data_IF_117922657564
#
_entry.id   IF_117922657564
#
_cell.length_a   1.000
_cell.length_b   1.000
_cell.length_c   1.000
_cell.angle_alpha   90.00
_cell.angle_beta   90.00
_cell.angle_gamma   90.00
#
_symmetry.space_group_name_H-M   'P 1'
#
loop_
_entity.id
_entity.type
_entity.pdbx_description
1 polymer ?
#
# COMPACT_ATOMS: atom_id res chain seq x y z
N UNK A 1 3.86 -23.38 -4.67
CA UNK A 1 4.97 -22.62 -5.39
C UNK A 1 6.39 -22.35 -5.80
N UNK A 2 6.50 -21.83 -4.05
CA UNK A 2 7.47 -21.50 -3.86
C UNK A 2 8.81 -21.94 -4.08
N UNK A 3 8.66 -22.83 -3.77
CA UNK A 3 10.01 -24.39 -3.70
C UNK A 3 10.05 -24.42 -5.14
N UNK A 4 9.53 -24.54 -6.58
CA UNK A 4 9.82 -24.24 -7.68
C UNK A 4 10.56 -22.86 -7.95
N UNK A 5 10.51 -21.75 -7.31
CA UNK A 5 11.20 -20.37 -7.40
C UNK A 5 12.00 -20.50 -6.96
N UNK A 6 12.12 -20.93 -5.67
CA UNK A 6 13.41 -21.26 -5.04
C UNK A 6 14.91 -22.26 -5.35
N UNK A 7 14.15 -23.43 -6.31
CA UNK A 7 15.02 -24.22 -7.01
C UNK A 7 15.59 -23.71 -8.40
N UNK A 8 14.45 -22.96 -8.78
CA UNK A 8 14.80 -21.61 -10.54
C UNK A 8 16.00 -20.46 -9.95
N UNK A 9 16.24 -20.22 -8.66
CA UNK A 9 16.96 -19.06 -8.22
C UNK A 9 18.37 -19.95 -8.40
N UNK A 10 18.29 -20.92 -7.59
CA UNK A 10 19.22 -21.81 -7.43
C UNK A 10 20.17 -22.30 -9.13
N UNK A 11 19.23 -22.72 -9.47
CA UNK A 11 19.48 -23.24 -10.77
C UNK A 11 20.51 -22.09 -11.60
N UNK A 12 20.50 -20.86 -12.00
CA UNK A 12 20.20 -19.64 -12.15
C UNK A 12 21.64 -19.47 -11.67
N UNK A 13 22.26 -19.88 -10.53
CA UNK A 13 23.37 -19.39 -9.71
C UNK A 13 23.53 -18.52 -8.67
N UNK A 14 22.36 -17.73 -8.46
CA UNK A 14 21.62 -16.58 -7.61
C UNK A 14 21.87 -17.22 -6.01
N UNK A 15 22.94 -16.94 -5.25
CA UNK A 15 23.18 -17.35 -3.81
C UNK A 15 21.89 -16.92 -3.42
N UNK A 16 21.58 -17.48 -1.83
CA UNK A 16 20.53 -17.11 -1.31
C UNK A 16 20.44 -16.07 -0.30
N UNK A 17 21.67 -15.54 -0.56
CA UNK A 17 21.33 -14.23 0.66
C UNK A 17 21.09 -12.55 -0.44
N UNK A 18 21.07 -13.45 -1.77
CA UNK A 18 20.50 -12.39 -2.98
C UNK A 18 19.06 -12.49 -3.39
N UNK A 19 18.62 -13.04 -2.82
CA UNK A 19 16.99 -14.24 -3.10
C UNK A 19 16.58 -13.47 -2.03
N UNK A 20 15.15 -12.64 -1.91
CA UNK A 20 14.35 -12.51 -0.82
C UNK A 20 12.89 -12.39 -1.62
N UNK A 21 11.96 -13.12 -0.42
CA UNK A 21 10.64 -13.56 -1.14
C UNK A 21 9.81 -11.62 -0.58
N UNK A 22 8.93 -10.99 -1.28
CA UNK A 22 8.05 -10.17 -1.21
C UNK A 22 6.79 -10.37 -1.42
N UNK A 23 5.82 -10.30 -0.58
CA UNK A 23 4.52 -10.98 -0.98
C UNK A 23 3.96 -10.26 -2.31
N UNK A 24 3.48 -10.59 -3.25
CA UNK A 24 2.16 -9.77 -4.60
C UNK A 24 1.18 -9.36 -3.51
N UNK A 25 1.25 -7.59 -3.94
CA UNK A 25 -0.10 -6.88 -3.76
C UNK A 25 -1.27 -7.94 -4.93
N UNK A 26 -2.71 -8.07 -4.34
CA UNK A 26 -3.76 -8.31 -4.90
C UNK A 26 -4.34 -6.82 -5.35
N UNK A 27 -3.53 -5.67 -6.26
CA UNK A 27 -3.51 -4.38 -6.48
C UNK A 27 -3.49 -4.67 -8.14
N UNK A 28 -4.33 -3.72 -8.75
CA UNK A 28 -3.89 -3.44 -10.36
C UNK A 28 -3.98 -4.10 -11.33
N UNK A 29 -3.66 -4.95 -11.89
CA UNK A 29 -3.74 -5.99 -12.77
C UNK A 29 -3.36 -7.37 -12.32
N UNK A 30 -3.25 -7.47 -11.00
CA UNK A 30 -3.01 -8.59 -10.02
C UNK A 30 -4.28 -9.45 -9.33
N UNK A 31 -4.57 -10.51 -10.01
CA UNK A 31 -5.73 -11.31 -9.58
C UNK A 31 -5.46 -11.90 -8.16
N UNK A 32 -4.11 -12.17 -7.83
CA UNK A 32 -3.70 -13.04 -6.79
C UNK A 32 -2.64 -12.28 -6.19
N UNK A 33 -2.97 -12.90 -4.61
CA UNK A 33 -1.98 -11.87 -3.71
C UNK A 33 -2.38 -11.81 -2.55
N UNK A 34 -1.97 -10.80 -1.62
CA UNK A 34 -2.27 -10.39 0.02
C UNK A 34 -3.12 -8.63 -0.73
N UNK A 35 -4.25 -8.92 -0.03
CA UNK A 35 -5.53 -7.62 0.24
C UNK A 35 -4.59 -6.57 1.12
N UNK A 36 -4.53 -5.32 0.25
CA UNK A 36 -3.89 -4.57 1.36
C UNK A 36 -4.69 -3.10 1.11
N UNK A 37 -4.60 -2.25 2.38
CA UNK A 37 -5.21 -1.50 2.70
C UNK A 37 -4.54 -0.11 3.59
N UNK A 38 -5.02 0.84 3.95
CA UNK A 38 -4.65 1.69 4.90
C UNK A 38 -4.41 1.13 6.18
N UNK A 39 -4.66 0.01 6.51
CA UNK A 39 -4.47 -0.61 7.84
C UNK A 39 -3.35 -1.42 8.11
N UNK A 40 -2.97 -2.31 6.56
CA UNK A 40 -2.26 -3.47 6.70
C UNK A 40 -0.37 -2.43 5.53
N UNK A 41 -0.66 -1.20 4.73
CA UNK A 41 0.19 -0.74 4.06
C UNK A 41 0.71 0.70 4.89
N UNK A 42 1.88 0.80 5.31
CA UNK A 42 2.99 1.79 5.34
C UNK A 42 2.32 3.19 4.84
N UNK A 43 1.87 4.29 5.31
CA UNK A 43 1.59 5.80 4.08
C UNK A 43 2.90 5.84 3.68
N UNK A 44 2.71 5.95 2.01
CA UNK A 44 3.31 7.12 1.59
C UNK A 44 3.23 8.17 0.69
N UNK A 45 2.91 9.38 1.42
CA UNK A 45 2.26 10.50 0.86
C UNK A 45 2.29 10.65 -0.38
N UNK A 46 1.22 10.25 -1.31
CA UNK A 46 1.09 10.83 -2.95
C UNK A 46 -0.26 11.65 -2.99
N UNK A 47 0.61 12.21 -4.00
CA UNK A 47 -0.40 13.28 -4.39
C UNK A 47 -0.62 12.99 -6.52
N UNK A 48 -1.60 13.54 -6.51
CA UNK A 48 -1.79 13.33 -8.22
C UNK A 48 -3.17 14.54 -8.30
N UNK A 49 -3.12 14.33 -9.59
CA UNK A 49 -4.76 15.69 -10.04
C UNK A 49 -5.82 15.21 -9.21
N UNK A 50 -6.14 13.80 -8.94
CA UNK A 50 -7.44 13.58 -8.50
C UNK A 50 -7.26 14.12 -6.78
N UNK A 51 -6.38 14.47 -5.73
CA UNK A 51 -5.92 14.80 -4.50
C UNK A 51 -4.92 14.20 -4.22
N UNK A 52 -5.17 13.74 -2.71
CA UNK A 52 -4.06 12.95 -2.26
C UNK A 52 -4.30 11.23 -1.37
N UNK A 53 -3.21 10.59 -1.84
CA UNK A 53 -3.63 9.43 -1.38
C UNK A 53 -2.31 8.77 -0.10
N UNK A 54 -3.00 7.24 0.23
CA UNK A 54 -2.28 6.69 1.27
C UNK A 54 -0.36 6.40 1.02
N UNK A 55 -1.09 6.07 -0.18
CA UNK A 55 0.32 5.35 -0.92
C UNK A 55 0.40 5.04 -2.73
N UNK A 56 1.87 5.25 -3.26
CA UNK A 56 1.62 5.18 -4.52
C UNK A 56 1.36 3.92 -4.87
N UNK A 57 1.06 2.79 -4.30
CA UNK A 57 0.93 1.57 -5.03
C UNK A 57 -0.67 1.58 -5.36
N UNK A 58 -1.40 2.20 -4.67
CA UNK A 58 -2.87 2.33 -5.73
C UNK A 58 -3.35 4.25 -5.27
N UNK A 59 -3.85 4.43 -6.30
CA UNK A 59 -4.48 5.21 -6.52
C UNK A 59 -6.39 5.11 -6.32
N UNK A 60 -7.13 4.29 -5.86
CA UNK A 60 -7.84 3.91 -5.62
C UNK A 60 -8.56 4.76 -4.48
N UNK A 61 -10.06 4.64 -5.31
CA UNK A 61 -10.94 5.48 -4.23
C UNK A 61 -10.89 4.90 -2.30
N UNK A 62 -10.55 3.76 -2.29
CA UNK A 62 -10.06 2.98 -0.72
C UNK A 62 -8.62 3.58 -0.09
N UNK A 63 -7.73 3.74 -1.22
CA UNK A 63 -6.71 4.78 -0.19
C UNK A 63 -7.00 5.75 -0.66
N UNK A 64 -7.57 6.46 -0.78
CA UNK A 64 -7.77 8.43 -1.34
C UNK A 64 -8.14 9.01 0.38
N UNK A 65 -6.91 9.98 0.65
CA UNK A 65 -6.96 10.55 1.98
C UNK A 65 -8.06 11.99 1.52
N UNK A 66 -8.21 12.38 0.56
CA UNK A 66 -8.55 13.82 0.08
C UNK A 66 -9.16 14.29 -1.33
N UNK A 67 -9.92 13.98 -1.67
CA UNK A 67 -10.14 14.51 -3.62
C UNK A 67 -9.60 15.71 -3.48
N UNK A 68 -9.45 17.00 -2.59
CA UNK A 68 -8.64 18.18 -2.97
C UNK A 68 -7.17 18.10 -2.76
N UNK A 69 -6.71 18.61 -3.47
CA UNK A 69 -5.06 19.12 -2.96
C UNK A 69 -4.84 20.14 -2.10
N UNK A 70 -3.69 20.18 -1.22
CA UNK A 70 -4.01 21.00 -0.09
C UNK A 70 -2.59 20.71 0.21
N UNK A 71 -1.74 21.97 0.56
CA UNK A 71 -1.10 21.84 1.33
C UNK A 71 0.01 20.54 2.10
N UNK A 72 1.04 20.38 1.52
CA UNK A 72 1.79 18.61 1.75
C UNK A 72 1.53 18.76 3.05
N UNK A 73 2.27 19.77 4.23
CA UNK A 73 2.16 19.40 5.45
C UNK A 73 0.74 19.02 6.09
N UNK A 74 0.24 19.78 5.58
CA UNK A 74 -1.38 19.11 6.17
C UNK A 74 -2.04 18.04 5.78
N UNK A 75 -1.19 17.65 4.66
CA UNK A 75 -1.68 15.71 3.86
C UNK A 75 -0.53 14.88 5.38
N UNK A 76 0.04 15.41 5.77
CA UNK A 76 1.25 14.13 6.27
C UNK A 76 0.09 14.32 7.41
N UNK A 77 -0.24 15.74 8.15
CA UNK A 77 -0.78 15.69 9.36
C UNK A 77 -2.29 14.87 9.22
N UNK A 78 -3.03 14.80 8.29
CA UNK A 78 -4.39 14.23 8.32
C UNK A 78 -4.15 12.43 7.85
N UNK A 79 -2.70 12.22 7.63
CA UNK A 79 -2.19 10.74 7.08
C UNK A 79 -2.07 10.44 8.83
N UNK A 80 -1.22 11.17 9.40
CA UNK A 80 -1.25 10.67 11.06
C UNK A 80 -2.16 10.21 12.07
N UNK A 81 -3.42 11.57 11.68
CA UNK A 81 -4.99 11.48 12.23
C UNK A 81 -5.26 9.95 12.05
N UNK A 82 -4.94 10.05 10.53
CA UNK A 82 -6.20 8.59 10.23
C UNK A 82 -5.39 6.96 10.56
N UNK A 83 -4.07 7.39 10.65
CA UNK A 83 -2.84 5.95 11.29
C UNK A 83 -3.55 5.75 12.84
N UNK A 84 -3.55 6.70 13.64
CA UNK A 84 -3.61 6.70 14.96
C UNK A 84 -5.15 6.68 15.19
N UNK A 85 -6.04 6.42 14.18
CA UNK A 85 -7.62 6.06 14.35
C UNK A 85 -7.98 4.52 14.23
N UNK A 86 -6.86 4.33 13.10
CA UNK A 86 -6.80 2.75 12.59
C UNK A 86 -6.16 1.95 13.83
N UNK A 87 -5.08 2.42 14.36
CA UNK A 87 -4.29 1.99 15.40
C UNK A 87 -4.96 1.90 16.61
N UNK A 88 -5.97 2.36 16.86
CA UNK A 88 -7.40 2.42 18.08
C UNK A 88 -8.29 1.55 17.72
N UNK A 89 -8.83 1.64 16.59
CA UNK A 89 -9.93 1.03 16.05
C UNK A 89 -9.98 -0.40 15.12
N UNK A 90 -8.85 -0.81 15.09
CA UNK A 90 -8.66 -1.72 13.54
C UNK A 90 -9.20 -1.91 12.52
N UNK A 91 -9.68 -0.71 12.26
CA UNK A 91 -10.53 -0.60 10.71
C UNK A 91 -9.86 1.17 10.02
N UNK A 92 -9.58 0.53 8.64
CA UNK A 92 -9.28 1.51 7.97
C UNK A 92 -10.79 1.91 7.73
N UNK A 93 -10.99 3.72 8.38
CA UNK A 93 -12.41 4.09 7.70
C UNK A 93 -12.01 3.94 6.41
N UNK A 94 -13.05 3.46 5.57
CA UNK A 94 -13.63 3.85 4.52
C UNK A 94 -14.31 5.29 4.75
N UNK A 95 -13.04 6.43 4.47
CA UNK A 95 -14.11 7.90 4.55
C UNK A 95 -14.93 7.73 3.30
N UNK A 96 -16.01 7.44 3.35
CA UNK A 96 -17.15 7.27 2.46
C UNK A 96 -17.39 8.71 2.67
N UNK A 97 -16.98 9.97 1.22
CA UNK A 97 -17.81 11.12 1.31
C UNK A 97 -17.95 11.03 0.17
N UNK A 98 -19.46 11.93 -0.27
CA UNK A 98 -20.18 12.25 -1.05
C UNK A 98 -19.37 13.58 -1.49
#
# INVERSE_FOLDING_TARGET
>A
HLDQVCELHRSWGIPESDHFIRPLARRGYSKEGIELDMSNLLPEVTVNLDGVFWHPLSTDADMQVSKSMFPLSTAVERIQEQMDTIASTGRSSLMTFT
#
